data_IF_780050790036
#
_entry.id   IF_780050790036
#
_cell.length_a   1.000
_cell.length_b   1.000
_cell.length_c   1.000
_cell.angle_alpha   90.00
_cell.angle_beta   90.00
_cell.angle_gamma   90.00
#
_symmetry.space_group_name_H-M   'P 1'
#
loop_
_entity.id
_entity.type
_entity.pdbx_description
1 polymer ?
#
# COMPACT_ATOMS: atom_id res chain seq x y z
N UNK A 1 12.30 -13.05 26.36
CA UNK A 1 11.76 -12.79 25.42
C UNK A 1 10.45 -12.54 24.39
N UNK A 2 9.28 -11.97 24.82
CA UNK A 2 8.52 -12.10 23.74
C UNK A 2 8.72 -12.37 22.09
N UNK A 3 8.51 -13.09 21.60
CA UNK A 3 8.49 -12.85 20.07
C UNK A 3 8.31 -12.05 19.24
N UNK A 4 9.56 -11.15 18.64
CA UNK A 4 9.84 -10.27 17.87
C UNK A 4 9.08 -10.61 16.58
N UNK A 5 7.67 -9.66 16.70
CA UNK A 5 7.04 -9.66 15.37
C UNK A 5 8.08 -8.86 13.92
N UNK A 6 8.86 -9.47 13.11
CA UNK A 6 9.55 -9.63 12.04
C UNK A 6 8.41 -8.89 10.91
N UNK A 7 8.49 -7.92 10.16
CA UNK A 7 7.55 -8.11 9.14
C UNK A 7 8.01 -8.74 7.91
N UNK A 8 7.24 -9.25 6.96
CA UNK A 8 7.66 -9.75 6.01
C UNK A 8 7.48 -9.13 4.59
N UNK A 9 8.00 -9.80 3.29
CA UNK A 9 7.47 -9.10 1.94
C UNK A 9 6.10 -8.94 1.63
N UNK A 10 5.47 -10.13 2.26
CA UNK A 10 3.80 -10.15 1.67
C UNK A 10 2.95 -9.52 2.75
N UNK A 11 3.42 -8.65 3.54
CA UNK A 11 2.50 -8.26 4.06
C UNK A 11 2.93 -6.36 3.96
N UNK A 12 3.45 -6.14 3.04
CA UNK A 12 3.73 -5.14 2.10
C UNK A 12 2.38 -5.24 0.93
N UNK A 13 1.72 -4.83 0.81
CA UNK A 13 0.89 -4.72 -0.74
C UNK A 13 0.87 -3.77 -1.38
N UNK A 14 1.07 -3.97 -2.72
CA UNK A 14 1.89 -3.01 -3.66
C UNK A 14 0.54 -2.74 -4.85
N UNK A 15 -0.12 -1.77 -5.06
CA UNK A 15 -1.46 -1.86 -5.73
C UNK A 15 -1.21 -0.27 -7.20
N UNK A 16 -1.16 -0.97 -8.52
CA UNK A 16 -1.04 -0.02 -9.49
C UNK A 16 -2.49 0.76 -9.75
N UNK A 17 -2.97 1.74 -10.23
CA UNK A 17 -4.12 2.12 -10.76
C UNK A 17 -4.08 2.21 -12.24
N UNK A 18 -4.39 1.35 -12.45
CA UNK A 18 -4.31 1.04 -14.20
C UNK A 18 -6.08 1.59 -14.91
N UNK A 19 -6.53 2.48 -14.15
CA UNK A 19 -7.96 3.23 -14.78
C UNK A 19 -7.56 4.85 -15.19
N UNK A 20 -8.18 5.44 -14.63
CA UNK A 20 -8.29 6.93 -14.85
C UNK A 20 -8.27 7.84 -13.44
N UNK A 21 -7.95 9.21 -13.29
CA UNK A 21 -8.45 9.58 -12.05
C UNK A 21 -9.46 9.46 -11.55
N UNK A 22 -10.45 9.97 -12.85
CA UNK A 22 -11.92 9.88 -12.01
C UNK A 22 -12.27 8.37 -11.90
N UNK A 23 -12.07 7.73 -12.48
CA UNK A 23 -12.20 6.01 -12.52
C UNK A 23 -11.28 5.23 -12.10
N UNK A 24 -10.85 5.43 -11.11
CA UNK A 24 -9.33 4.35 -10.59
C UNK A 24 -9.87 3.03 -10.44
N UNK A 25 -8.81 2.68 -10.91
CA UNK A 25 -8.62 0.68 -10.77
C UNK A 25 -7.39 0.42 -10.44
N UNK A 26 -7.21 0.06 -8.88
CA UNK A 26 -6.01 -0.11 -8.43
C UNK A 26 -5.96 -1.85 -8.36
N UNK A 27 -5.22 -2.55 -9.51
CA UNK A 27 -4.84 -3.73 -9.36
C UNK A 27 -3.41 -4.50 -9.02
N UNK A 28 -3.83 -5.65 -7.65
CA UNK A 28 -2.93 -5.96 -7.07
C UNK A 28 -1.22 -5.96 -7.90
N UNK A 29 0.00 -5.79 -7.52
CA UNK A 29 0.99 -6.61 -8.29
C UNK A 29 1.66 -7.19 -7.33
N UNK A 30 0.90 -8.42 -7.27
CA UNK A 30 0.80 -9.56 -6.85
C UNK A 30 1.46 -10.78 -7.62
N UNK A 31 0.72 -11.34 -8.46
CA UNK A 31 1.20 -12.45 -8.98
C UNK A 31 2.14 -12.30 -10.38
N UNK A 32 3.07 -12.75 -10.57
CA UNK A 32 4.13 -12.61 -11.67
C UNK A 32 5.24 -11.33 -10.98
N UNK A 33 5.10 -10.53 -10.38
CA UNK A 33 6.12 -9.83 -9.75
C UNK A 33 7.15 -11.04 -8.75
N UNK A 34 8.59 -10.39 -9.19
CA UNK A 34 9.25 -11.35 -8.01
C UNK A 34 10.11 -10.68 -7.18
N UNK A 35 10.06 -9.42 -7.09
CA UNK A 35 10.41 -7.94 -5.96
C UNK A 35 10.17 -6.82 -6.54
N UNK A 36 9.27 -6.06 -5.67
CA UNK A 36 9.00 -4.71 -5.81
C UNK A 36 9.57 -3.93 -4.32
N UNK A 37 11.30 -3.54 -4.76
CA UNK A 37 11.99 -2.86 -3.60
C UNK A 37 11.62 -1.03 -4.22
N UNK A 38 11.87 -0.89 -2.38
CA UNK A 38 11.55 0.96 -2.03
C UNK A 38 13.08 1.27 -1.82
N UNK A 39 13.75 2.24 -2.78
CA UNK A 39 14.94 2.66 -2.46
C UNK A 39 14.51 4.44 -1.98
N UNK A 40 14.32 4.94 -0.93
CA UNK A 40 13.88 5.95 -0.31
C UNK A 40 15.03 7.48 -1.48
N UNK A 41 15.95 6.65 -1.45
CA UNK A 41 17.38 7.67 -2.42
C UNK A 41 17.44 9.22 -1.32
N UNK A 42 17.10 9.36 -0.07
CA UNK A 42 17.40 10.95 0.63
C UNK A 42 18.61 11.79 0.13
N UNK A 43 18.14 13.15 -0.30
CA UNK A 43 19.20 14.04 -0.65
C UNK A 43 19.54 14.69 0.60
N UNK A 44 20.74 15.15 0.61
CA UNK A 44 21.32 16.46 1.64
C UNK A 44 21.79 17.16 1.15
N UNK A 45 21.74 18.34 1.78
CA UNK A 45 22.72 19.61 1.75
C UNK A 45 23.49 19.81 2.90
N UNK A 46 24.41 20.49 3.03
CA UNK A 46 25.42 20.59 3.74
C UNK A 46 25.62 21.77 4.12
N UNK A 47 26.31 23.16 5.04
CA UNK A 47 26.80 23.69 5.36
C UNK A 47 27.40 23.99 6.43
N UNK A 48 28.51 24.34 5.83
CA UNK A 48 29.96 24.98 7.26
C UNK A 48 30.09 26.82 7.64
N UNK A 49 29.83 26.44 8.83
CA UNK A 49 30.42 28.87 8.87
C UNK A 49 31.60 27.97 8.87
N UNK A 50 32.34 29.81 9.12
CA UNK A 50 34.01 29.75 9.05
C UNK A 50 34.02 29.48 10.64
N UNK A 51 33.61 29.53 11.28
CA UNK A 51 34.05 29.92 12.67
C UNK A 51 33.35 27.73 13.41
N UNK A 52 32.89 27.03 12.51
CA UNK A 52 32.70 25.95 12.11
C UNK A 52 33.81 24.91 12.20
N UNK A 53 34.00 24.13 13.36
CA UNK A 53 34.70 23.02 12.54
C UNK A 53 34.76 21.71 12.33
N UNK A 54 33.34 21.66 11.69
CA UNK A 54 32.55 20.60 11.28
C UNK A 54 31.46 21.09 10.24
N UNK A 55 30.78 20.30 9.14
CA UNK A 55 29.62 20.84 8.59
C UNK A 55 28.40 20.31 9.29
N UNK A 56 27.28 20.76 9.08
CA UNK A 56 25.81 20.64 9.52
C UNK A 56 25.63 20.21 8.28
N UNK A 57 24.25 18.81 7.99
CA UNK A 57 23.63 18.29 7.32
C UNK A 57 22.58 17.93 7.16
N UNK A 58 21.56 18.11 6.07
CA UNK A 58 19.92 17.74 6.88
C UNK A 58 19.41 17.53 5.15
N UNK A 59 18.41 16.72 5.42
CA UNK A 59 17.93 16.02 4.55
C UNK A 59 17.01 16.79 3.92
N UNK A 60 16.46 17.07 2.69
CA UNK A 60 16.13 17.99 1.68
C UNK A 60 15.05 17.42 1.22
N UNK A 61 15.57 16.29 0.90
CA UNK A 61 14.52 15.81 -0.04
C UNK A 61 14.70 13.83 -0.50
N UNK A 62 13.13 13.53 -1.05
CA UNK A 62 13.73 11.93 -1.44
C UNK A 62 13.67 12.04 -2.84
N UNK A 63 14.26 11.20 -3.38
CA UNK A 63 14.17 10.99 -4.71
C UNK A 63 13.82 9.41 -4.89
N UNK A 64 12.51 8.81 -4.10
CA UNK A 64 11.87 7.33 -4.18
C UNK A 64 11.86 7.00 -5.18
N UNK A 65 12.65 5.41 -5.59
CA UNK A 65 12.42 4.19 -6.76
C UNK A 65 11.76 3.38 -5.50
N UNK A 66 10.74 2.43 -6.90
CA UNK A 66 10.30 1.53 -6.50
C UNK A 66 11.03 0.49 -7.32
N UNK A 67 12.07 -0.18 -7.23
CA UNK A 67 12.61 -1.05 -8.47
C UNK A 67 11.89 -2.17 -8.14
N UNK A 68 11.59 -3.00 -9.68
CA UNK A 68 10.36 -4.21 -10.19
C UNK A 68 11.11 -5.16 -10.90
N UNK A 69 10.70 -6.86 -10.44
CA UNK A 69 10.91 -7.52 -11.68
C UNK A 69 9.88 -8.56 -11.39
N UNK A 70 9.49 -8.53 -12.70
CA UNK A 70 8.08 -9.43 -13.37
C UNK A 70 7.99 -10.32 -14.06
N UNK A 71 7.93 -11.55 -13.74
CA UNK A 71 7.24 -12.29 -15.73
C UNK A 71 6.17 -11.93 -16.09
N UNK A 72 6.43 -11.61 -17.67
CA UNK A 72 5.61 -10.99 -18.45
C UNK A 72 4.58 -11.92 -18.64
N UNK A 73 3.78 -11.68 -17.77
CA UNK A 73 2.11 -12.38 -18.09
C UNK A 73 0.98 -11.45 -18.48
N UNK A 74 0.43 -11.95 -19.59
CA UNK A 74 -0.87 -11.04 -20.41
C UNK A 74 -2.13 -10.77 -19.30
N UNK A 75 -2.53 -11.73 -18.66
CA UNK A 75 -3.63 -11.37 -17.86
C UNK A 75 -3.07 -11.00 -16.45
N UNK A 76 -2.29 -10.51 -16.41
CA UNK A 76 -1.97 -9.45 -15.49
C UNK A 76 -2.30 -8.16 -15.42
N UNK A 77 -2.78 -7.57 -15.21
CA UNK A 77 -2.85 -6.04 -15.53
C UNK A 77 -1.63 -4.67 -15.48
N UNK A 78 -1.47 -5.02 -14.17
CA UNK A 78 -0.03 -4.28 -13.69
C UNK A 78 0.69 -4.55 -14.40
N UNK A 79 1.49 -6.04 -15.03
CA UNK A 79 2.19 -6.27 -15.90
C UNK A 79 2.14 -5.74 -17.09
N UNK A 80 0.45 -6.07 -17.57
CA UNK A 80 0.34 -5.63 -19.09
C UNK A 80 0.88 -3.99 -19.16
N UNK A 81 0.10 -3.00 -18.21
CA UNK A 81 0.23 -1.80 -18.15
C UNK A 81 1.75 -0.77 -18.27
N UNK A 82 2.36 -1.87 -17.23
CA UNK A 82 4.22 -1.52 -17.41
C UNK A 82 4.64 -1.98 -18.44
N UNK A 83 4.48 -3.42 -19.08
CA UNK A 83 4.26 -3.50 -20.53
C UNK A 83 4.26 -2.39 -21.78
N UNK A 84 3.22 -1.69 -21.57
CA UNK A 84 2.97 -0.88 -22.71
C UNK A 84 3.47 0.47 -22.24
N UNK A 85 3.67 0.92 -21.49
CA UNK A 85 4.93 1.71 -21.14
C UNK A 85 6.54 1.53 -22.46
N UNK A 86 7.08 0.24 -21.88
CA UNK A 86 8.19 0.54 -22.47
C UNK A 86 8.29 -0.80 -23.93
N UNK A 87 7.03 -0.95 -24.36
CA UNK A 87 6.90 -1.60 -25.71
C UNK A 87 6.61 -0.43 -26.74
N UNK A 88 5.48 0.97 -26.26
CA UNK A 88 5.09 1.57 -26.83
C UNK A 88 6.40 3.21 -26.82
N UNK A 89 7.11 3.19 -25.53
CA UNK A 89 8.06 4.37 -25.45
C UNK A 89 7.31 5.56 -24.77
N UNK A 90 6.05 5.52 -24.15
CA UNK A 90 5.41 6.25 -23.39
C UNK A 90 6.01 7.47 -22.41
N UNK A 91 6.01 8.21 -22.04
CA UNK A 91 6.76 9.60 -22.00
C UNK A 91 5.67 10.25 -21.39
N UNK A 92 6.30 11.38 -20.26
CA UNK A 92 5.34 12.01 -19.33
C UNK A 92 4.23 11.72 -18.55
N UNK A 93 3.19 12.14 -18.68
CA UNK A 93 1.99 11.67 -18.13
C UNK A 93 1.61 10.47 -18.80
N UNK A 94 1.32 9.70 -19.60
CA UNK A 94 1.26 8.75 -20.70
C UNK A 94 2.24 7.62 -20.25
N UNK A 95 3.36 7.74 -18.96
CA UNK A 95 4.22 6.96 -18.32
C UNK A 95 3.83 7.18 -16.58
N UNK A 96 2.99 7.70 -16.37
CA UNK A 96 2.69 8.07 -14.92
C UNK A 96 1.64 7.37 -14.88
N UNK A 97 1.44 7.14 -12.95
CA UNK A 97 0.70 6.01 -12.67
C UNK A 97 0.36 6.51 -10.67
N UNK A 98 -0.69 6.17 -10.57
CA UNK A 98 -1.18 6.14 -8.93
C UNK A 98 -0.34 5.30 -8.53
N UNK A 99 0.43 5.14 -7.25
CA UNK A 99 0.54 4.02 -6.85
C UNK A 99 0.65 3.72 -5.21
N UNK A 100 -0.24 2.42 -4.69
CA UNK A 100 -0.21 2.25 -3.09
C UNK A 100 0.81 1.23 -3.15
N UNK A 101 1.14 1.54 -1.45
CA UNK A 101 2.03 0.41 -0.68
C UNK A 101 1.16 0.47 0.23
N UNK A 102 0.52 -0.24 0.82
CA UNK A 102 -0.36 -0.44 2.19
C UNK A 102 0.39 -1.37 2.83
N UNK A 103 0.55 -1.00 4.60
CA UNK A 103 0.96 -1.86 5.68
C UNK A 103 -0.03 -3.24 6.39
N UNK A 104 0.34 -4.13 5.64
CA UNK A 104 -0.95 -5.25 6.07
C UNK A 104 -0.98 -5.81 7.55
N UNK A 105 0.31 -5.09 8.58
CA UNK A 105 0.53 -5.35 9.53
C UNK A 105 -0.27 -4.20 10.24
N UNK A 106 -0.52 -2.95 10.11
CA UNK A 106 -0.68 -2.03 10.39
C UNK A 106 -2.11 -1.28 10.06
N UNK A 107 -3.00 -2.63 10.49
CA UNK A 107 -4.69 -2.29 10.46
C UNK A 107 -5.09 -1.17 11.08
N UNK A 108 -6.31 -0.53 10.46
CA UNK A 108 -7.00 0.37 11.01
C UNK A 108 -8.25 0.14 11.34
N UNK A 109 -8.75 0.39 12.97
CA UNK A 109 -9.70 -0.26 12.87
C UNK A 109 -11.00 1.38 13.53
N UNK A 110 -11.99 0.61 13.06
CA UNK A 110 -13.09 1.75 13.81
C UNK A 110 -14.54 0.77 14.39
N UNK A 111 -14.45 0.18 15.26
CA UNK A 111 -15.40 -0.44 15.97
C UNK A 111 -16.84 0.44 16.57
N UNK A 112 -18.04 0.30 15.65
CA UNK A 112 -18.77 0.95 16.15
C UNK A 112 -20.28 -0.33 16.49
N UNK A 113 -20.77 -0.31 17.22
CA UNK A 113 -22.30 -0.81 18.16
C UNK A 113 -22.82 -1.12 17.11
N UNK A 114 -22.83 -2.75 16.69
CA UNK A 114 -23.73 -2.98 15.08
C UNK A 114 -25.03 -2.53 15.60
N UNK A 115 -25.79 -2.39 14.20
CA UNK A 115 -26.87 -2.18 13.86
C UNK A 115 -27.69 -3.21 13.49
N UNK A 116 -27.22 -4.65 13.53
CA UNK A 116 -28.06 -5.94 12.92
C UNK A 116 -28.68 -6.31 14.12
N UNK A 117 -29.88 -7.00 13.64
CA UNK A 117 -30.77 -7.23 14.68
C UNK A 117 -31.19 -8.79 15.03
N UNK A 118 -30.23 -9.61 13.50
CA UNK A 118 -30.05 -11.11 13.83
C UNK A 118 -28.70 -11.02 13.29
N UNK A 119 -27.97 -12.60 13.14
CA UNK A 119 -26.82 -12.76 12.83
C UNK A 119 -26.53 -12.84 11.66
N UNK A 120 -26.20 -11.72 10.80
CA UNK A 120 -25.55 -11.89 9.53
C UNK A 120 -24.44 -12.58 8.98
N UNK A 121 -24.50 -13.60 8.18
CA UNK A 121 -23.77 -14.77 7.47
C UNK A 121 -22.36 -14.05 7.11
N UNK A 122 -21.32 -14.81 7.22
CA UNK A 122 -19.96 -13.97 6.82
C UNK A 122 -19.52 -12.86 7.53
N UNK A 123 -20.54 -12.02 8.52
CA UNK A 123 -19.79 -10.80 8.95
C UNK A 123 -19.00 -11.20 10.59
N UNK A 124 -18.25 -10.03 11.06
CA UNK A 124 -17.40 -10.61 11.98
C UNK A 124 -17.84 -9.85 13.06
N UNK A 125 -18.28 -10.17 14.40
CA UNK A 125 -18.11 -9.79 15.65
C UNK A 125 -17.05 -9.54 16.33
N UNK A 126 -17.59 -8.75 17.37
CA UNK A 126 -16.65 -8.08 18.48
C UNK A 126 -17.61 -7.90 19.78
N UNK A 127 -17.01 -8.07 20.79
CA UNK A 127 -17.41 -7.82 22.05
C UNK A 127 -16.59 -6.86 22.81
N UNK A 128 -16.95 -6.25 23.21
CA UNK A 128 -16.29 -4.67 23.71
C UNK A 128 -16.03 -4.90 25.71
N UNK A 129 -14.36 -4.95 26.02
CA UNK A 129 -13.94 -4.87 27.69
C UNK A 129 -13.49 -3.76 27.56
N UNK A 130 -13.09 -3.28 29.24
CA UNK A 130 -12.09 -2.35 29.53
C UNK A 130 -12.87 -0.69 29.93
N UNK A 131 -11.99 0.17 29.73
CA UNK A 131 -12.29 1.71 30.11
C UNK A 131 -12.75 2.30 28.75
N UNK A 132 -13.10 3.56 28.94
CA UNK A 132 -13.22 4.38 27.88
C UNK A 132 -11.85 4.76 27.74
N UNK A 133 -11.21 5.02 26.22
CA UNK A 133 -10.01 4.75 26.02
C UNK A 133 -8.64 4.15 26.16
N UNK A 134 -9.25 2.63 26.79
CA UNK A 134 -8.53 1.46 26.53
C UNK A 134 -9.17 0.32 26.17
N UNK A 135 -10.58 0.57 25.36
CA UNK A 135 -11.45 -0.41 24.98
C UNK A 135 -10.95 -2.13 24.21
N UNK A 136 -10.73 -3.41 24.84
CA UNK A 136 -10.30 -4.28 24.18
C UNK A 136 -11.49 -4.69 23.12
N UNK A 137 -11.18 -5.04 21.75
CA UNK A 137 -12.30 -5.71 21.21
C UNK A 137 -12.03 -6.98 20.71
N UNK A 138 -13.02 -7.95 21.54
CA UNK A 138 -12.19 -9.32 20.99
C UNK A 138 -13.23 -9.72 20.08
N UNK A 139 -12.83 -10.75 18.97
CA UNK A 139 -13.08 -11.29 18.17
C UNK A 139 -14.69 -12.24 18.77
N UNK A 140 -15.44 -12.47 18.39
CA UNK A 140 -16.87 -13.26 19.08
C UNK A 140 -16.44 -14.22 17.86
N UNK A 141 -16.17 -15.89 18.11
CA UNK A 141 -15.86 -16.67 17.56
C UNK A 141 -17.17 -17.30 17.01
N UNK A 142 -18.45 -17.61 18.18
CA UNK A 142 -19.93 -18.57 18.07
C UNK A 142 -21.17 -17.48 18.24
N UNK A 143 -20.96 -16.04 17.03
CA UNK A 143 -22.37 -14.89 17.09
C UNK A 143 -23.73 -15.99 17.47
N UNK A 144 -24.19 -15.18 18.59
CA UNK A 144 -25.85 -15.63 19.10
C UNK A 144 -26.88 -14.40 18.71
N UNK A 145 -27.95 -14.73 18.31
CA UNK A 145 -28.57 -13.50 18.15
C UNK A 145 -29.26 -13.22 18.84
N UNK A 146 -29.40 -13.66 20.29
CA UNK A 146 -29.81 -13.50 21.63
C UNK A 146 -28.63 -12.35 21.98
N UNK A 147 -27.47 -12.32 21.73
CA UNK A 147 -26.19 -11.25 22.14
C UNK A 147 -26.20 -10.44 21.34
N UNK A 148 -26.67 -10.29 20.01
CA UNK A 148 -26.40 -9.24 18.89
C UNK A 148 -26.61 -7.43 19.69
N UNK A 149 -27.15 -7.16 20.33
CA UNK A 149 -27.46 -6.25 20.68
C UNK A 149 -26.37 -5.34 22.08
N UNK A 150 -25.21 -6.60 22.30
CA UNK A 150 -23.65 -6.24 22.81
C UNK A 150 -22.83 -6.08 21.67
N UNK A 151 -22.93 -6.52 20.78
CA UNK A 151 -21.51 -6.68 19.12
C UNK A 151 -21.60 -5.17 18.88
N UNK A 152 -20.10 -5.46 18.56
CA UNK A 152 -19.63 -4.32 18.15
C UNK A 152 -18.83 -5.04 16.50
N UNK A 153 -19.06 -4.10 15.06
CA UNK A 153 -18.66 -4.61 14.06
C UNK A 153 -17.32 -3.47 13.71
N UNK A 154 -16.30 -3.80 13.36
CA UNK A 154 -14.90 -3.04 12.82
C UNK A 154 -15.65 -2.18 11.24
N UNK A 155 -16.10 -0.86 11.51
CA UNK A 155 -16.08 -0.04 9.94
C UNK A 155 -14.95 -0.13 8.91
N UNK A 156 -14.06 -0.05 9.43
CA UNK A 156 -12.55 -0.08 8.95
C UNK A 156 -12.11 -1.39 8.65
N UNK A 157 -12.63 -2.40 8.15
CA UNK A 157 -12.35 -3.81 7.89
C UNK A 157 -11.62 -3.50 6.52
N UNK A 158 -10.59 -4.56 6.58
CA UNK A 158 -9.52 -4.56 5.63
C UNK A 158 -8.81 -3.20 4.85
N UNK A 159 -9.08 -2.19 5.74
CA UNK A 159 -8.35 -0.81 5.83
C UNK A 159 -7.36 -0.91 6.49
N UNK A 160 -5.75 -0.62 5.65
CA UNK A 160 -4.42 -0.42 6.68
C UNK A 160 -3.93 0.79 5.79
N UNK A 161 -2.67 1.29 7.11
CA UNK A 161 -2.07 2.72 6.92
C UNK A 161 -1.68 2.14 5.56
N UNK A 162 -1.10 3.77 4.75
CA UNK A 162 -0.85 3.69 3.10
C UNK A 162 -0.02 4.36 2.86
N UNK A 163 0.60 4.26 2.32
CA UNK A 163 1.09 5.68 1.13
C UNK A 163 0.77 5.49 -0.70
N UNK A 164 0.55 6.88 -0.47
CA UNK A 164 -0.13 6.89 -2.18
C UNK A 164 1.18 7.51 -2.42
N UNK A 165 1.41 7.38 -4.15
CA UNK A 165 2.88 8.03 -5.05
C UNK A 165 2.23 8.50 -6.13
N UNK A 166 2.28 9.54 -7.10
CA UNK A 166 2.16 9.15 -8.15
C UNK A 166 4.18 8.94 -8.20
N UNK A 167 4.06 8.01 -9.64
CA UNK A 167 5.21 7.47 -10.15
C UNK A 167 5.54 7.53 -11.67
N UNK A 168 6.24 8.16 -12.09
CA UNK A 168 6.89 7.76 -13.28
C UNK A 168 7.23 6.41 -13.65
N UNK A 169 6.39 4.98 -14.69
CA UNK A 169 6.87 3.78 -15.14
C UNK A 169 8.26 4.56 -15.90
N UNK A 170 9.28 3.39 -15.30
CA UNK A 170 10.37 3.22 -16.27
C UNK A 170 10.98 1.92 -16.82
N UNK A 171 10.58 1.68 -17.79
CA UNK A 171 10.70 -0.26 -18.65
C UNK A 171 12.44 0.02 -19.07
N UNK A 172 13.00 -0.39 -17.77
CA UNK A 172 14.79 -0.70 -18.28
C UNK A 172 14.95 -2.20 -18.92
N UNK A 173 13.95 -2.64 -19.37
CA UNK A 173 14.64 -4.26 -19.79
C UNK A 173 13.22 -5.36 -20.00
N UNK A 174 13.22 -5.51 -21.32
CA UNK A 174 12.25 -6.50 -21.79
C UNK A 174 13.00 -7.94 -22.45
N UNK A 175 13.31 -8.93 -21.73
CA UNK A 175 13.66 -10.55 -22.17
C UNK A 175 13.53 -11.14 -21.80
N UNK A 176 14.40 -12.40 -22.44
CA UNK A 176 13.35 -13.32 -22.09
C UNK A 176 14.58 -14.74 -22.98
N UNK A 177 14.22 -16.29 -22.34
CA UNK A 177 15.23 -17.14 -23.32
C UNK A 177 13.83 -18.13 -23.47
N UNK A 178 13.33 -18.47 -22.45
CA UNK A 178 12.11 -19.25 -22.40
C UNK A 178 10.69 -18.78 -22.13
N UNK A 179 10.67 -18.03 -20.86
CA UNK A 179 9.87 -16.53 -20.55
C UNK A 179 10.28 -15.69 -20.63
N UNK A 180 9.50 -14.55 -20.83
CA UNK A 180 9.92 -13.42 -20.83
C UNK A 180 9.39 -12.81 -19.49
N UNK A 181 10.75 -12.16 -19.28
CA UNK A 181 10.59 -10.81 -17.90
C UNK A 181 10.43 -9.80 -18.40
N UNK A 182 9.95 -8.91 -17.59
CA UNK A 182 10.13 -7.14 -17.52
C UNK A 182 10.33 -6.85 -16.15
N UNK A 183 11.34 -5.81 -16.17
CA UNK A 183 12.15 -5.44 -15.23
C UNK A 183 11.79 -3.56 -15.43
N UNK A 184 12.25 -2.84 -14.35
CA UNK A 184 12.19 -1.22 -14.66
C UNK A 184 11.91 -0.41 -13.10
N UNK A 185 11.53 0.51 -12.92
CA UNK A 185 11.91 1.41 -11.72
C UNK A 185 10.42 2.15 -12.05
N UNK A 186 9.64 2.29 -10.96
CA UNK A 186 8.52 3.70 -10.58
C UNK A 186 9.45 4.66 -9.55
N UNK A 187 9.35 5.63 -10.34
CA UNK A 187 9.89 6.83 -10.20
C UNK A 187 9.38 7.67 -9.49
N UNK A 188 9.09 7.91 -8.39
CA UNK A 188 8.04 8.87 -7.53
C UNK A 188 8.48 9.72 -8.14
N UNK A 189 7.00 10.48 -7.93
CA UNK A 189 6.78 12.29 -8.62
C UNK A 189 6.49 13.10 -7.57
N UNK A 190 7.47 13.75 -6.51
CA UNK A 190 6.68 14.48 -5.24
C UNK A 190 6.80 13.35 -4.04
N UNK A 191 6.13 13.79 -3.49
CA UNK A 191 6.13 13.66 -2.08
C UNK A 191 4.90 12.67 -2.45
N UNK A 192 5.09 11.39 -1.33
CA UNK A 192 3.53 10.51 -1.06
C UNK A 192 2.66 11.22 -0.51
N UNK A 193 1.56 11.04 -0.21
CA UNK A 193 0.14 11.31 0.34
C UNK A 193 0.16 10.22 1.15
N UNK A 194 0.45 10.48 2.31
CA UNK A 194 -0.18 9.43 3.77
C UNK A 194 -1.47 9.69 3.38
N UNK A 195 -2.06 8.25 4.68
CA UNK A 195 -3.36 8.06 4.35
C UNK A 195 -3.56 6.46 4.68
N UNK A 196 -4.32 5.97 4.20
CA UNK A 196 -5.45 4.58 4.04
C UNK A 196 -5.63 4.36 3.14
N UNK A 197 -5.62 3.10 2.97
CA UNK A 197 -6.19 1.50 2.11
C UNK A 197 -7.12 0.45 2.32
N UNK A 198 -8.26 0.84 1.77
CA UNK A 198 -9.24 -0.94 1.64
C UNK A 198 -8.66 -1.64 0.62
N UNK A 199 -8.32 -2.69 1.05
CA UNK A 199 -7.68 -3.84 0.29
C UNK A 199 -9.10 -4.12 -0.29
N UNK A 200 -10.25 -4.13 -0.35
CA UNK A 200 -11.64 -5.18 -0.41
C UNK A 200 -12.26 -4.33 -1.48
N UNK A 201 -12.59 -2.84 -0.86
CA UNK A 201 -12.83 -2.12 -1.85
C UNK A 201 -12.28 -1.02 -2.93
N UNK A 202 -10.73 -1.41 -2.72
CA UNK A 202 -9.47 -1.01 -3.32
C UNK A 202 -9.87 0.93 -3.76
N UNK A 203 -9.88 1.29 -2.17
CA UNK A 203 -9.63 2.85 -2.31
C UNK A 203 -9.10 3.43 -1.15
N UNK A 204 -8.57 4.86 -1.52
CA UNK A 204 -7.54 4.93 -0.82
C UNK A 204 -8.12 6.68 -0.02
N UNK A 205 -8.08 6.46 1.23
CA UNK A 205 -8.44 7.56 1.84
C UNK A 205 -6.84 8.36 2.09
N UNK A 206 -7.24 9.71 1.80
CA UNK A 206 -5.66 10.65 2.47
C UNK A 206 -5.70 10.82 3.85
N UNK A 207 -4.96 10.60 4.69
CA UNK A 207 -4.56 11.06 5.75
C UNK A 207 -5.35 12.68 6.40
N UNK A 208 -5.87 12.62 7.46
CA UNK A 208 -5.61 14.24 7.53
C UNK A 208 -4.53 15.34 8.34
#
# INVERSE_FOLDING_TARGET
MGKINVVKRHQYADYLNVGTESTPDYVLMGAGFTSIDESPNAKSESVKYVNDVSASSSVVSYETQFSFEAEQIVDERAIAALYEVGRNHYTGSEAEFDYIRAELWNAVHDYKKTSDTSISAGKTYFTRSGSAGAYIYTKVEEPKTADIATYYEDGAKNTYQARKFTVSAEVSKVAGENKMSLSGNLNAVGDPVLGTFNTETKTFTKGA
#
